data_IF_456114403201
#
_entry.id   IF_456114403201
#
_cell.length_a   1.000
_cell.length_b   1.000
_cell.length_c   1.000
_cell.angle_alpha   90.00
_cell.angle_beta   90.00
_cell.angle_gamma   90.00
#
_symmetry.space_group_name_H-M   'P 1'
#
loop_
_entity.id
_entity.type
_entity.pdbx_description
1 polymer ?
#
# COMPACT_ATOMS: atom_id res chain seq x y z
N UNK A 1 -10.93 13.74 -41.43
CA UNK A 1 -10.48 13.31 -40.16
C UNK A 1 -10.08 11.73 -39.92
N UNK A 2 -10.65 10.58 -40.11
CA UNK A 2 -11.02 9.33 -40.13
C UNK A 2 -9.62 8.86 -40.89
N UNK A 3 -9.93 9.47 -42.08
CA UNK A 3 -8.75 8.71 -42.76
C UNK A 3 -7.23 9.20 -43.01
N UNK A 4 -7.08 10.07 -41.86
CA UNK A 4 -5.99 11.49 -41.59
C UNK A 4 -4.89 11.82 -42.71
N UNK A 5 -5.60 12.10 -44.15
CA UNK A 5 -5.38 11.96 -45.31
C UNK A 5 -4.19 13.58 -45.25
N UNK A 6 -5.70 14.46 -44.61
CA UNK A 6 -5.56 16.00 -44.65
C UNK A 6 -4.94 15.96 -42.70
N UNK A 7 -3.96 17.39 -42.70
CA UNK A 7 -3.45 17.44 -41.14
C UNK A 7 -5.04 18.25 -40.71
N UNK A 8 -5.45 17.55 -39.55
CA UNK A 8 -6.76 18.14 -39.14
C UNK A 8 -5.67 19.68 -38.52
N UNK A 9 -6.81 20.92 -38.50
CA UNK A 9 -6.56 22.14 -37.85
C UNK A 9 -7.20 22.32 -36.41
N UNK A 10 -6.90 23.15 -35.91
CA UNK A 10 -7.57 23.27 -34.21
C UNK A 10 -8.89 24.16 -34.40
N UNK A 11 -9.84 23.81 -33.42
CA UNK A 11 -11.50 24.25 -33.65
C UNK A 11 -11.01 25.81 -33.74
N UNK A 12 -9.97 26.07 -33.17
CA UNK A 12 -10.10 28.15 -33.57
C UNK A 12 -10.03 28.83 -34.95
N UNK A 13 -9.02 27.89 -35.61
CA UNK A 13 -8.98 28.24 -36.88
C UNK A 13 -11.06 28.36 -37.32
N UNK A 14 -11.61 27.95 -37.45
CA UNK A 14 -13.17 27.99 -37.45
C UNK A 14 -13.59 29.00 -37.06
N UNK A 15 -13.02 29.69 -36.25
CA UNK A 15 -13.01 31.29 -35.62
C UNK A 15 -13.13 31.93 -36.63
N UNK A 16 -11.49 32.09 -37.39
CA UNK A 16 -11.08 32.91 -38.18
C UNK A 16 -11.51 32.69 -39.33
N UNK A 17 -12.23 31.56 -39.78
CA UNK A 17 -12.68 30.96 -41.21
C UNK A 17 -13.87 31.72 -41.14
N UNK A 18 -14.86 31.37 -40.52
CA UNK A 18 -16.07 31.14 -40.33
C UNK A 18 -16.72 31.89 -38.87
N UNK A 19 -16.75 32.89 -38.49
CA UNK A 19 -16.96 33.21 -37.41
C UNK A 19 -18.26 33.27 -36.98
N UNK A 20 -19.25 33.70 -38.01
CA UNK A 20 -20.94 33.24 -37.54
C UNK A 20 -20.73 31.95 -36.99
N UNK A 21 -20.55 31.03 -38.05
CA UNK A 21 -20.58 29.22 -37.92
C UNK A 21 -20.44 28.85 -36.58
N UNK A 22 -19.08 29.70 -36.19
CA UNK A 22 -18.06 29.59 -35.02
C UNK A 22 -19.14 29.90 -34.01
N UNK A 23 -19.79 31.02 -34.01
CA UNK A 23 -20.73 31.31 -32.86
C UNK A 23 -21.91 30.27 -32.57
N UNK A 24 -22.51 30.16 -33.50
CA UNK A 24 -23.28 29.39 -33.49
C UNK A 24 -23.09 27.67 -33.08
N UNK A 25 -21.86 27.22 -33.49
CA UNK A 25 -20.93 25.89 -32.91
C UNK A 25 -21.39 26.39 -31.14
N UNK A 26 -20.26 27.43 -30.51
CA UNK A 26 -20.63 27.60 -29.13
C UNK A 26 -21.80 27.56 -28.51
N UNK A 27 -22.85 27.89 -29.39
CA UNK A 27 -24.27 28.55 -28.58
C UNK A 27 -24.73 27.25 -28.07
N UNK A 28 -24.73 25.80 -29.38
CA UNK A 28 -25.16 24.50 -29.69
C UNK A 28 -24.17 24.43 -28.45
N UNK A 29 -22.86 23.94 -28.62
CA UNK A 29 -22.43 23.13 -27.36
C UNK A 29 -22.35 23.26 -25.89
N UNK A 30 -23.09 25.22 -25.68
CA UNK A 30 -23.37 25.21 -24.45
C UNK A 30 -24.49 25.03 -23.99
N UNK A 31 -25.79 24.62 -25.08
CA UNK A 31 -27.27 23.83 -24.71
C UNK A 31 -27.06 22.74 -24.52
N UNK A 32 -25.66 21.64 -25.07
CA UNK A 32 -25.89 20.29 -25.32
C UNK A 32 -25.24 20.14 -23.81
N UNK A 33 -24.08 20.83 -23.09
CA UNK A 33 -23.69 20.73 -21.75
C UNK A 33 -24.51 20.76 -21.08
N UNK A 34 -25.76 21.96 -20.93
CA UNK A 34 -26.68 22.32 -19.82
C UNK A 34 -27.74 21.33 -19.96
N UNK A 35 -28.01 20.88 -21.42
CA UNK A 35 -28.90 19.65 -20.57
C UNK A 35 -28.57 18.55 -20.78
N UNK A 36 -27.43 17.65 -21.04
CA UNK A 36 -26.89 16.86 -20.40
C UNK A 36 -25.97 16.56 -19.57
N UNK A 37 -25.85 17.80 -18.78
CA UNK A 37 -25.38 18.38 -17.58
C UNK A 37 -23.77 17.59 -17.88
N UNK A 38 -23.19 17.57 -18.66
CA UNK A 38 -21.88 16.92 -18.51
C UNK A 38 -21.31 17.60 -20.22
N UNK A 39 -19.89 16.92 -20.24
CA UNK A 39 -19.39 17.23 -21.05
C UNK A 39 -19.33 16.42 -22.37
N UNK A 40 -19.38 16.83 -23.47
CA UNK A 40 -19.72 16.56 -24.50
C UNK A 40 -18.43 16.55 -25.88
N UNK A 41 -18.29 15.24 -26.37
CA UNK A 41 -18.11 14.87 -27.46
C UNK A 41 -19.11 15.09 -29.03
N UNK A 42 -18.62 16.07 -29.68
CA UNK A 42 -19.69 16.43 -31.05
C UNK A 42 -18.87 15.93 -32.22
N UNK A 43 -19.69 15.77 -33.05
CA UNK A 43 -19.14 15.60 -34.46
C UNK A 43 -19.95 16.61 -35.28
N UNK A 44 -19.93 17.52 -35.92
CA UNK A 44 -20.46 18.27 -36.99
C UNK A 44 -20.04 18.99 -38.30
N UNK A 45 -20.46 19.15 -39.19
CA UNK A 45 -19.78 19.45 -40.28
C UNK A 45 -20.47 20.69 -40.94
N UNK A 46 -20.27 21.56 -41.64
CA UNK A 46 -20.65 23.02 -42.24
C UNK A 46 -20.93 23.17 -43.45
N UNK A 47 -21.53 22.73 -44.52
CA UNK A 47 -21.73 22.95 -45.54
C UNK A 47 -22.69 24.26 -46.10
N UNK A 48 -21.79 24.96 -46.95
CA UNK A 48 -21.89 26.23 -47.72
C UNK A 48 -22.24 27.05 -46.90
N UNK A 49 -21.67 27.20 -45.51
CA UNK A 49 -21.65 28.08 -44.85
C UNK A 49 -22.70 27.25 -43.71
N UNK A 50 -23.43 26.82 -43.73
CA UNK A 50 -24.90 26.41 -42.80
C UNK A 50 -24.06 24.97 -41.96
N UNK A 51 -24.32 25.00 -40.41
CA UNK A 51 -23.64 24.05 -39.29
C UNK A 51 -24.85 22.99 -39.52
N UNK A 52 -24.51 21.89 -39.42
CA UNK A 52 -25.06 20.30 -39.02
C UNK A 52 -24.59 20.09 -37.45
N UNK A 53 -25.09 19.55 -36.88
CA UNK A 53 -24.56 18.79 -36.16
C UNK A 53 -25.08 16.77 -36.05
N UNK A 54 -24.02 16.40 -36.19
CA UNK A 54 -23.97 14.89 -36.51
C UNK A 54 -24.20 13.99 -35.67
N UNK A 55 -23.38 14.07 -34.29
CA UNK A 55 -23.54 12.88 -33.38
C UNK A 55 -22.94 13.74 -31.99
N UNK A 56 -23.50 13.63 -30.99
CA UNK A 56 -23.13 14.00 -29.29
C UNK A 56 -23.44 12.82 -28.85
N UNK A 57 -22.04 12.51 -27.84
CA UNK A 57 -22.21 11.87 -26.27
C UNK A 57 -20.78 12.05 -25.23
N UNK A 58 -21.33 11.70 -24.37
CA UNK A 58 -20.42 12.06 -23.37
C UNK A 58 -19.09 12.00 -23.61
N UNK A 59 -18.15 13.24 -23.22
CA UNK A 59 -17.11 12.78 -24.09
C UNK A 59 -16.08 11.68 -22.89
N UNK A 60 -15.05 11.17 -23.65
CA UNK A 60 -14.17 10.60 -23.27
C UNK A 60 -13.24 11.43 -22.60
N UNK A 61 -12.69 11.22 -21.11
CA UNK A 61 -11.69 11.55 -20.55
C UNK A 61 -11.16 10.78 -19.41
N UNK A 62 -9.41 11.50 -19.10
CA UNK A 62 -9.08 11.50 -18.15
C UNK A 62 -9.24 11.45 -16.84
N UNK A 63 -8.89 10.55 -15.49
CA UNK A 63 -9.22 10.81 -14.12
C UNK A 63 -9.47 12.14 -13.72
N UNK A 64 -8.03 12.86 -14.27
CA UNK A 64 -7.71 14.78 -13.89
C UNK A 64 -8.93 15.30 -14.77
N UNK A 65 -9.51 15.16 -15.71
CA UNK A 65 -10.53 15.85 -16.52
C UNK A 65 -11.74 15.69 -16.13
N UNK A 66 -12.32 14.52 -15.31
CA UNK A 66 -13.48 13.99 -14.97
C UNK A 66 -13.57 14.80 -13.57
N UNK A 67 -12.54 14.84 -12.67
CA UNK A 67 -12.89 15.62 -11.62
C UNK A 67 -12.95 17.00 -11.56
N UNK A 68 -12.14 17.62 -12.58
CA UNK A 68 -12.24 18.97 -12.40
C UNK A 68 -13.68 19.66 -13.80
N UNK A 69 -14.09 18.64 -14.50
CA UNK A 69 -14.68 18.78 -15.13
C UNK A 69 -16.38 18.84 -14.41
N UNK A 70 -16.24 17.46 -13.15
CA UNK A 70 -17.40 17.86 -12.25
C UNK A 70 -17.00 18.86 -11.06
N UNK A 71 -16.52 18.82 -10.89
CA UNK A 71 -15.65 20.06 -9.84
C UNK A 71 -16.32 21.52 -10.76
N UNK A 72 -15.91 21.57 -11.68
CA UNK A 72 -16.63 23.20 -12.51
C UNK A 72 -18.08 23.06 -12.80
N UNK A 73 -18.62 22.22 -13.05
CA UNK A 73 -20.00 21.97 -13.38
C UNK A 73 -21.00 22.12 -12.21
N UNK A 74 -20.50 22.15 -11.08
CA UNK A 74 -21.10 21.92 -9.42
C UNK A 74 -20.77 23.46 -9.12
N UNK A 75 -19.56 24.33 -9.37
CA UNK A 75 -18.99 25.20 -9.31
C UNK A 75 -20.36 26.08 -10.00
N UNK A 76 -20.66 25.84 -11.69
CA UNK A 76 -21.84 26.15 -12.78
C UNK A 76 -23.02 26.49 -11.89
N UNK A 77 -23.00 25.80 -10.98
CA UNK A 77 -24.81 25.52 -11.02
C UNK A 77 -25.54 24.04 -11.34
N UNK A 78 -24.58 23.66 -12.72
CA UNK A 78 -25.27 22.45 -13.11
C UNK A 78 -25.59 21.40 -13.01
N UNK A 79 -24.87 20.69 -11.97
CA UNK A 79 -24.87 19.57 -11.10
C UNK A 79 -25.16 19.71 -9.68
N UNK A 80 -25.81 18.85 -8.75
CA UNK A 80 -25.13 18.62 -7.17
C UNK A 80 -23.74 18.05 -7.01
N UNK A 81 -23.22 18.54 -5.73
CA UNK A 81 -22.12 17.46 -5.21
C UNK A 81 -22.11 15.99 -4.92
N UNK A 82 -23.58 15.85 -5.15
CA UNK A 82 -23.94 14.21 -4.76
C UNK A 82 -23.82 13.48 -6.33
N UNK A 83 -24.72 14.10 -7.26
CA UNK A 83 -24.24 13.83 -8.88
C UNK A 83 -22.46 13.61 -9.41
N UNK A 84 -22.14 14.93 -8.52
CA UNK A 84 -20.72 15.06 -9.05
C UNK A 84 -19.89 13.99 -8.26
N UNK A 85 -20.37 13.69 -7.18
CA UNK A 85 -19.52 12.03 -6.25
C UNK A 85 -19.74 10.68 -7.26
N UNK A 86 -21.00 10.56 -7.80
CA UNK A 86 -21.73 9.29 -8.17
C UNK A 86 -20.96 9.29 -9.61
N UNK A 87 -20.74 10.73 -10.40
CA UNK A 87 -19.91 9.85 -11.77
C UNK A 87 -18.49 10.73 -11.94
N UNK A 88 -17.29 10.20 -10.61
CA UNK A 88 -16.13 9.62 -10.96
C UNK A 88 -16.14 8.21 -9.96
N UNK A 89 -15.68 7.36 -11.20
CA UNK A 89 -15.46 6.17 -10.69
C UNK A 89 -14.09 5.77 -9.74
N UNK A 90 -14.13 5.05 -8.43
CA UNK A 90 -13.09 4.75 -7.74
C UNK A 90 -12.10 4.65 -8.50
N UNK A 91 -12.23 3.96 -9.16
CA UNK A 91 -11.31 3.02 -10.10
C UNK A 91 -10.08 4.27 -10.64
N UNK A 92 -10.78 5.55 -11.15
CA UNK A 92 -10.10 6.78 -11.77
C UNK A 92 -9.29 7.45 -10.74
N UNK A 93 -9.99 7.54 -9.74
CA UNK A 93 -8.81 7.89 -8.01
C UNK A 93 -7.66 7.21 -8.20
N UNK A 94 -8.02 5.90 -8.16
CA UNK A 94 -6.70 4.93 -8.23
C UNK A 94 -5.42 5.54 -9.06
N UNK A 95 -5.70 6.44 -9.97
CA UNK A 95 -4.46 6.52 -11.12
C UNK A 95 -4.15 7.85 -10.65
N UNK A 96 -4.71 8.65 -9.98
CA UNK A 96 -4.15 9.86 -9.43
C UNK A 96 -3.29 9.79 -8.23
N UNK A 97 -3.43 8.57 -7.47
CA UNK A 97 -2.76 8.46 -6.69
C UNK A 97 -1.25 8.00 -6.24
N UNK A 98 -0.71 7.60 -7.80
CA UNK A 98 -0.01 7.36 -8.41
C UNK A 98 1.15 8.08 -9.28
N UNK A 99 2.66 8.08 -9.35
CA UNK A 99 3.31 8.84 -10.20
C UNK A 99 2.97 8.20 -11.53
N UNK A 100 2.45 8.95 -12.61
CA UNK A 100 2.64 8.52 -13.83
C UNK A 100 3.73 9.05 -14.86
N UNK A 101 3.30 8.68 -15.94
CA UNK A 101 4.59 9.08 -17.11
C UNK A 101 3.67 10.21 -17.82
N UNK A 102 4.95 11.41 -17.60
CA UNK A 102 4.53 12.50 -18.70
C UNK A 102 3.73 12.30 -20.35
N UNK A 103 2.95 12.58 -20.26
CA UNK A 103 2.25 12.02 -22.02
C UNK A 103 3.66 12.57 -23.14
N UNK A 104 4.29 13.51 -22.94
CA UNK A 104 5.44 13.49 -23.99
C UNK A 104 7.00 12.81 -23.77
N UNK A 105 6.46 11.95 -22.69
CA UNK A 105 7.75 11.02 -22.71
C UNK A 105 7.13 9.98 -23.34
N UNK A 106 6.00 9.43 -23.06
CA UNK A 106 5.56 8.27 -23.38
C UNK A 106 5.05 8.35 -25.01
N UNK A 107 4.88 9.36 -25.56
CA UNK A 107 5.22 9.67 -27.15
C UNK A 107 6.16 9.38 -27.85
N UNK A 108 7.83 9.37 -27.21
CA UNK A 108 9.03 9.21 -27.81
C UNK A 108 9.78 7.91 -27.02
N UNK A 109 9.13 7.10 -26.44
CA UNK A 109 9.07 5.93 -26.00
C UNK A 109 8.48 4.41 -26.21
N UNK A 110 9.06 3.90 -27.20
CA UNK A 110 8.51 2.34 -27.62
C UNK A 110 8.44 1.70 -26.53
N UNK A 111 7.21 1.02 -26.45
CA UNK A 111 6.91 -0.48 -25.23
C UNK A 111 7.91 -1.54 -25.89
N UNK A 112 8.78 -1.77 -25.19
CA UNK A 112 9.55 -2.80 -25.22
C UNK A 112 9.00 -4.15 -24.67
N UNK A 113 8.48 -4.24 -24.03
CA UNK A 113 7.47 -5.22 -23.41
C UNK A 113 6.53 -5.39 -22.83
N UNK A 114 5.54 -6.13 -22.53
CA UNK A 114 4.31 -6.40 -22.00
C UNK A 114 4.01 -6.88 -21.42
N UNK A 115 4.00 -7.06 -19.87
CA UNK A 115 3.15 -7.99 -18.75
C UNK A 115 2.17 -7.59 -18.19
N UNK A 116 1.58 -7.64 -17.21
CA UNK A 116 0.65 -8.07 -16.21
C UNK A 116 0.48 -6.98 -15.44
N UNK A 117 -0.61 -6.14 -15.41
CA UNK A 117 -0.15 -4.71 -14.60
C UNK A 117 -0.66 -4.94 -13.59
N UNK A 118 -0.04 -5.22 -12.40
CA UNK A 118 -0.36 -6.41 -11.14
C UNK A 118 -0.35 -5.30 -9.80
N UNK A 119 0.05 -3.64 -9.95
CA UNK A 119 0.11 -3.04 -8.83
C UNK A 119 0.32 -1.38 -9.92
N UNK A 120 -1.13 -0.85 -9.61
CA UNK A 120 -0.80 0.49 -10.65
C UNK A 120 0.15 1.25 -10.72
N UNK A 121 0.57 2.42 -11.23
CA UNK A 121 1.54 3.44 -11.11
C UNK A 121 2.89 3.44 -12.15
N UNK A 122 3.56 4.77 -12.43
CA UNK A 122 4.98 4.42 -12.91
C UNK A 122 5.86 4.46 -12.15
N UNK A 123 6.85 3.57 -12.72
CA UNK A 123 8.42 3.14 -11.88
C UNK A 123 9.87 4.07 -13.34
N UNK A 124 10.39 4.18 -12.20
CA UNK A 124 11.33 4.63 -13.20
C UNK A 124 12.49 4.83 -12.08
N UNK A 125 13.55 4.03 -12.97
CA UNK A 125 14.85 3.62 -12.24
C UNK A 125 16.08 2.81 -12.58
N UNK A 126 17.15 2.74 -12.19
CA UNK A 126 18.05 1.51 -12.03
C UNK A 126 17.90 -0.05 -11.74
N UNK A 127 17.82 -1.01 -12.92
CA UNK A 127 17.44 -2.09 -12.76
C UNK A 127 18.65 -3.04 -11.49
N UNK A 128 18.26 -3.84 -10.43
CA UNK A 128 19.00 -4.80 -9.46
C UNK A 128 18.17 -6.18 -9.69
N UNK A 129 18.88 -7.18 -9.51
CA UNK A 129 18.42 -8.48 -9.60
C UNK A 129 18.43 -9.22 -8.31
N UNK A 130 18.31 -8.80 -6.86
CA UNK A 130 18.27 -9.25 -5.81
C UNK A 130 17.77 -8.17 -4.42
N UNK A 131 17.11 -8.95 -3.90
CA UNK A 131 16.50 -7.47 -2.26
C UNK A 131 17.94 -7.17 -1.73
N UNK A 132 18.85 -7.55 -1.66
CA UNK A 132 20.24 -6.69 -0.69
C UNK A 132 21.06 -5.51 -1.53
N UNK A 133 20.92 -5.56 -2.88
CA UNK A 133 21.76 -4.83 -3.79
C UNK A 133 20.33 -3.45 -4.10
N UNK A 134 19.35 -4.45 -4.13
CA UNK A 134 18.12 -2.86 -4.30
C UNK A 134 18.00 -1.76 -2.95
N UNK A 135 18.41 -2.82 -1.59
CA UNK A 135 18.28 -2.04 -0.28
C UNK A 135 19.60 -0.89 -0.05
N UNK A 136 20.61 -2.17 -0.79
CA UNK A 136 22.08 -1.15 -0.44
C UNK A 136 21.74 0.20 -1.39
N UNK A 137 21.33 0.33 -2.78
CA UNK A 137 21.52 1.51 -3.63
C UNK A 137 20.36 2.58 -2.95
N UNK A 138 19.19 1.90 -2.96
CA UNK A 138 18.04 2.50 -2.12
C UNK A 138 18.44 3.35 -1.06
N UNK A 139 19.68 3.03 -0.18
CA UNK A 139 20.39 3.76 0.77
C UNK A 139 20.73 5.17 0.66
N UNK A 140 21.53 4.55 -0.96
CA UNK A 140 22.07 5.59 -1.65
C UNK A 140 21.72 6.42 -2.30
N UNK A 141 20.10 6.82 -2.47
CA UNK A 141 19.31 7.60 -2.75
C UNK A 141 19.25 7.49 -4.20
N UNK A 142 19.64 5.83 -5.01
CA UNK A 142 19.45 5.73 -5.88
C UNK A 142 17.69 5.40 -6.09
N UNK A 143 17.20 5.85 -7.22
CA UNK A 143 15.70 4.87 -7.55
C UNK A 143 16.19 3.41 -8.24
N UNK A 144 15.46 2.49 -7.24
CA UNK A 144 16.19 1.48 -7.27
C UNK A 144 15.27 0.58 -8.29
N UNK A 145 14.90 -0.46 -9.37
CA UNK A 145 13.57 -1.26 -9.64
C UNK A 145 14.36 -2.46 -9.33
N UNK A 146 13.74 -3.56 -8.64
CA UNK A 146 13.82 -5.04 -8.11
C UNK A 146 13.03 -5.80 -9.71
N UNK A 147 14.56 -6.49 -10.51
CA UNK A 147 14.02 -7.56 -10.96
C UNK A 147 14.61 -8.82 -10.72
N UNK A 148 12.93 -9.72 -11.18
CA UNK A 148 13.68 -11.17 -10.64
C UNK A 148 12.61 -11.96 -11.63
N UNK A 149 12.68 -13.29 -11.53
CA UNK A 149 11.79 -14.59 -12.35
C UNK A 149 10.53 -14.61 -11.09
N UNK A 150 10.69 -14.73 -9.93
CA UNK A 150 9.62 -14.53 -9.55
C UNK A 150 10.08 -14.06 -7.70
N UNK A 151 9.45 -13.62 -7.03
CA UNK A 151 9.73 -13.04 -5.54
C UNK A 151 9.44 -13.89 -4.64
N UNK A 152 9.87 -13.84 -3.32
CA UNK A 152 9.98 -14.74 -3.07
C UNK A 152 9.59 -14.14 -1.35
N UNK A 153 9.33 -14.85 0.03
CA UNK A 153 9.12 -13.46 1.43
C UNK A 153 10.45 -13.23 1.68
N UNK A 154 11.73 -13.70 1.01
CA UNK A 154 12.88 -12.64 1.44
C UNK A 154 12.83 -11.55 0.83
N UNK A 155 12.24 -11.37 -0.81
CA UNK A 155 12.53 -10.07 -1.06
C UNK A 155 11.97 -9.27 -0.97
N UNK A 156 11.27 -9.09 0.83
CA UNK A 156 10.36 -7.92 1.01
C UNK A 156 10.98 -6.90 1.51
N UNK A 157 12.45 -6.67 1.99
CA UNK A 157 12.94 -5.84 2.47
C UNK A 157 13.45 -4.86 0.72
N UNK A 158 13.69 -5.92 0.17
CA UNK A 158 14.08 -5.01 -1.22
C UNK A 158 13.02 -4.71 -2.34
N UNK A 159 11.43 -5.17 -2.02
CA UNK A 159 10.58 -4.94 -2.92
C UNK A 159 9.95 -3.58 -1.77
N UNK A 160 10.30 -3.68 -0.43
CA UNK A 160 9.90 -2.06 0.39
C UNK A 160 11.12 -1.30 -0.10
N UNK A 161 12.03 -1.17 -0.87
CA UNK A 161 13.44 -0.39 -0.85
C UNK A 161 13.08 0.12 -2.13
N UNK A 162 12.44 -0.77 -3.39
CA UNK A 162 12.38 -0.78 -4.49
C UNK A 162 11.31 0.32 -5.00
N UNK A 163 11.66 1.06 -5.76
CA UNK A 163 10.51 2.31 -6.67
C UNK A 163 9.51 1.54 -7.49
N UNK A 164 9.81 0.28 -8.01
CA UNK A 164 9.02 -0.77 -8.45
C UNK A 164 8.77 -2.31 -8.59
N UNK A 165 8.87 -2.96 -8.85
CA UNK A 165 8.46 -4.49 -9.02
C UNK A 165 8.19 -5.05 -10.24
N UNK A 166 9.42 -5.54 -11.25
CA UNK A 166 8.98 -6.02 -12.54
C UNK A 166 9.59 -7.80 -12.48
N UNK A 167 8.41 -9.06 -12.57
CA UNK A 167 9.07 -10.01 -12.63
C UNK A 167 8.58 -10.81 -13.91
N UNK A 168 9.25 -11.46 -14.55
CA UNK A 168 9.20 -12.42 -15.74
C UNK A 168 8.21 -13.19 -15.94
N UNK A 169 8.02 -14.03 -14.24
CA UNK A 169 6.72 -14.57 -13.96
C UNK A 169 5.94 -14.50 -13.04
N UNK A 170 5.15 -15.37 -12.65
CA UNK A 170 3.63 -14.84 -12.04
C UNK A 170 3.12 -14.60 -12.80
N UNK A 171 1.33 -14.53 -12.41
CA UNK A 171 0.17 -13.65 -12.09
C UNK A 171 -0.36 -12.17 -11.53
N UNK A 172 -1.77 -12.34 -11.71
CA UNK A 172 -2.32 -10.91 -10.82
C UNK A 172 -2.26 -11.56 -9.22
N UNK A 173 -1.96 -12.63 -9.06
CA UNK A 173 -2.57 -13.01 -7.40
C UNK A 173 -0.96 -13.83 -6.88
N UNK A 174 0.19 -13.74 -7.65
CA UNK A 174 1.52 -13.77 -7.35
C UNK A 174 2.20 -12.82 -6.14
N UNK A 175 3.35 -13.54 -5.38
CA UNK A 175 4.11 -12.75 -4.42
C UNK A 175 4.14 -11.54 -4.41
N UNK A 176 4.48 -11.23 -5.71
CA UNK A 176 4.70 -9.65 -6.23
C UNK A 176 3.71 -8.79 -6.42
N UNK A 177 2.37 -9.58 -6.98
CA UNK A 177 1.41 -8.59 -7.25
C UNK A 177 0.77 -8.53 -5.92
N UNK A 178 0.44 -9.24 -4.99
CA UNK A 178 -0.24 -9.19 -3.33
C UNK A 178 0.82 -8.48 -2.45
N UNK A 179 2.08 -8.44 -2.64
CA UNK A 179 2.61 -7.44 -2.15
C UNK A 179 2.39 -6.28 -2.54
N UNK A 180 3.33 -5.53 -3.62
CA UNK A 180 3.57 -4.40 -4.21
C UNK A 180 1.94 -3.78 -4.01
N UNK A 181 0.87 -4.62 -4.22
CA UNK A 181 -0.28 -3.67 -4.06
C UNK A 181 -0.37 -3.58 -2.58
N UNK A 182 -0.07 -4.21 -2.10
CA UNK A 182 -0.15 -3.80 -0.42
C UNK A 182 0.47 -2.81 -0.01
N UNK A 183 1.60 -2.36 -0.68
CA UNK A 183 2.14 -1.28 -0.44
C UNK A 183 2.11 -0.76 -1.37
N UNK A 184 1.00 -0.22 -2.46
CA UNK A 184 1.15 1.17 -3.36
C UNK A 184 1.84 1.39 -4.22
N UNK A 185 3.38 0.16 -4.45
CA UNK A 185 4.29 -0.03 -5.06
C UNK A 185 3.77 -0.26 -6.90
N UNK A 186 4.57 0.68 -7.41
CA UNK A 186 4.29 0.09 -9.27
C UNK A 186 4.79 -1.47 -9.61
N UNK A 187 3.72 -2.55 -9.69
CA UNK A 187 4.49 -3.67 -10.24
C UNK A 187 3.91 -3.98 -11.43
N UNK A 188 4.58 -4.55 -12.30
CA UNK A 188 4.30 -5.53 -13.48
C UNK A 188 4.74 -6.47 -13.68
N UNK A 189 3.58 -7.85 -13.10
CA UNK A 189 4.46 -9.30 -13.41
C UNK A 189 4.05 -10.18 -14.61
N UNK A 190 4.46 -11.20 -14.18
CA UNK A 190 4.75 -12.15 -15.25
C UNK A 190 4.56 -11.51 -17.02
N UNK A 191 5.90 -11.18 -16.72
CA UNK A 191 6.03 -10.00 -18.74
C UNK A 191 7.55 -10.97 -19.22
N UNK A 192 6.70 -12.31 -20.12
CA UNK A 192 7.43 -13.50 -20.64
C UNK A 192 8.36 -12.93 -21.31
N UNK A 193 8.34 -11.76 -21.90
CA UNK A 193 8.96 -11.18 -22.59
C UNK A 193 10.70 -11.42 -22.62
N UNK A 194 10.45 -11.08 -21.18
CA UNK A 194 11.49 -10.80 -20.34
C UNK A 194 12.60 -11.85 -20.12
N UNK A 195 13.67 -12.20 -20.37
CA UNK A 195 14.89 -13.46 -19.88
C UNK A 195 15.65 -12.44 -19.17
N UNK A 196 15.05 -13.03 -17.63
CA UNK A 196 15.83 -12.49 -16.35
C UNK A 196 16.81 -13.40 -16.05
N UNK A 197 18.37 -13.08 -16.13
CA UNK A 197 19.27 -14.09 -15.73
C UNK A 197 19.73 -13.00 -14.17
N UNK A 198 19.65 -13.89 -13.05
CA UNK A 198 20.47 -13.34 -11.60
C UNK A 198 21.58 -13.31 -11.85
N UNK A 199 22.51 -14.73 -12.06
CA UNK A 199 23.73 -14.70 -11.92
C UNK A 199 24.26 -13.70 -12.95
N UNK A 200 24.19 -13.73 -13.99
CA UNK A 200 24.80 -12.76 -14.61
C UNK A 200 24.50 -11.13 -14.66
N UNK A 201 23.05 -11.17 -13.92
CA UNK A 201 22.76 -9.26 -13.68
C UNK A 201 22.12 -9.28 -14.86
N UNK A 202 21.49 -9.57 -15.94
CA UNK A 202 20.89 -9.04 -17.26
C UNK A 202 19.58 -9.57 -17.14
N UNK A 203 18.94 -8.42 -18.29
CA UNK A 203 17.59 -8.50 -18.64
C UNK A 203 17.74 -9.25 -20.22
N UNK A 204 17.38 -9.82 -21.06
CA UNK A 204 17.41 -10.08 -22.54
C UNK A 204 15.54 -9.85 -23.31
N UNK A 205 15.38 -9.29 -23.93
CA UNK A 205 14.33 -8.80 -24.77
C UNK A 205 14.72 -8.75 -26.26
N UNK A 206 14.56 -10.04 -26.82
CA UNK A 206 14.91 -10.01 -28.20
C UNK A 206 16.27 -9.88 -28.46
N UNK A 207 16.81 -8.70 -29.54
CA UNK A 207 18.00 -8.47 -29.31
C UNK A 207 18.77 -7.42 -28.61
N UNK A 208 17.98 -6.89 -27.55
CA UNK A 208 18.53 -5.78 -26.16
C UNK A 208 18.42 -6.48 -25.17
N UNK A 209 19.69 -6.14 -24.84
CA UNK A 209 20.76 -6.67 -23.16
C UNK A 209 20.42 -5.61 -22.59
N UNK A 210 19.86 -5.81 -21.49
CA UNK A 210 19.61 -4.19 -20.14
C UNK A 210 20.78 -4.96 -19.27
N UNK A 211 21.45 -4.61 -18.58
CA UNK A 211 22.71 -4.66 -17.29
C UNK A 211 21.98 -3.91 -16.30
N UNK A 212 22.53 -4.73 -14.66
CA UNK A 212 22.66 -4.55 -13.79
C UNK A 212 23.25 -2.45 -13.91
N UNK A 213 22.29 -1.98 -13.08
CA UNK A 213 21.99 -0.54 -13.11
C UNK A 213 21.95 0.05 -13.88
N UNK A 214 21.61 -0.08 -15.52
CA UNK A 214 21.07 0.70 -17.02
C UNK A 214 19.44 0.88 -15.75
N UNK A 215 18.92 2.08 -16.44
CA UNK A 215 17.88 2.63 -16.38
C UNK A 215 16.95 1.56 -17.13
N UNK A 216 15.56 1.54 -16.14
CA UNK A 216 14.56 0.89 -16.96
C UNK A 216 13.05 1.76 -16.53
N UNK A 217 12.30 1.86 -17.13
CA UNK A 217 10.69 1.88 -17.07
C UNK A 217 9.71 1.48 -17.13
N UNK A 218 8.37 1.54 -16.07
CA UNK A 218 7.26 0.55 -16.46
C UNK A 218 6.24 1.40 -15.97
N UNK A 219 5.14 1.07 -16.50
CA UNK A 219 4.06 1.32 -15.96
C UNK A 219 2.79 0.05 -15.22
N UNK A 220 2.55 0.02 -14.26
CA UNK A 220 2.17 -0.88 -13.60
C UNK A 220 0.53 -1.03 -13.82
N UNK A 221 0.10 -0.35 -14.76
CA UNK A 221 -1.43 0.34 -14.50
C UNK A 221 -1.58 -0.43 -15.70
N UNK A 222 -0.72 0.03 -17.03
CA UNK A 222 -0.87 -0.31 -18.44
C UNK A 222 0.01 -2.29 -18.67
N UNK A 223 0.55 -2.40 -18.03
CA UNK A 223 1.94 -3.59 -18.11
C UNK A 223 2.84 -2.88 -18.77
N UNK A 224 3.16 -2.33 -19.11
CA UNK A 224 3.89 -1.97 -20.25
C UNK A 224 5.70 -1.28 -19.62
N UNK A 225 6.60 -1.93 -20.39
CA UNK A 225 7.92 -1.72 -19.86
C UNK A 225 8.63 -0.63 -21.35
N UNK A 226 9.56 0.25 -20.45
CA UNK A 226 10.01 0.95 -21.68
C UNK A 226 11.56 1.05 -21.41
N UNK A 227 12.65 1.34 -22.32
CA UNK A 227 13.77 1.58 -22.23
C UNK A 227 14.66 3.01 -21.73
N UNK A 228 15.17 2.90 -20.60
CA UNK A 228 15.78 4.29 -19.87
C UNK A 228 15.00 4.73 -18.91
N UNK A 229 15.38 6.10 -18.09
CA UNK A 229 14.56 7.14 -17.79
C UNK A 229 13.66 7.64 -18.42
N UNK A 230 12.28 7.40 -17.85
CA UNK A 230 11.20 8.38 -18.13
C UNK A 230 11.15 9.25 -17.05
N UNK A 231 10.50 10.49 -18.26
CA UNK A 231 9.90 11.74 -17.07
C UNK A 231 8.44 11.18 -16.14
N UNK A 232 8.29 11.58 -15.15
CA UNK A 232 7.38 10.99 -14.17
C UNK A 232 6.94 12.41 -13.41
N UNK A 233 5.63 11.94 -13.53
CA UNK A 233 4.56 13.51 -12.85
C UNK A 233 4.37 13.06 -11.90
N UNK A 234 4.69 13.53 -10.52
CA UNK A 234 4.25 13.31 -9.43
C UNK A 234 2.24 13.09 -9.39
N UNK A 235 2.36 12.15 -8.59
CA UNK A 235 0.50 12.18 -7.54
C UNK A 235 0.40 13.26 -7.33
N UNK A 236 -0.56 14.78 -7.44
CA UNK A 236 -0.43 15.62 -7.41
C UNK A 236 -2.53 15.50 -7.02
N UNK A 237 -2.35 14.92 -5.76
CA UNK A 237 -3.69 16.21 -5.72
C UNK A 237 -3.85 17.27 -5.71
N UNK A 238 -4.38 17.58 -7.38
CA UNK A 238 -4.83 19.09 -7.40
C UNK A 238 -5.62 19.25 -6.64
N UNK A 239 -6.41 20.82 -6.46
CA UNK A 239 -7.10 21.56 -6.12
C UNK A 239 -8.89 20.83 -5.95
N UNK A 240 -8.81 20.60 -7.24
CA UNK A 240 -10.00 20.02 -7.72
C UNK A 240 -10.41 18.60 -6.84
N UNK A 241 -9.45 17.83 -7.06
CA UNK A 241 -9.10 16.77 -6.00
C UNK A 241 -9.75 16.96 -5.18
N UNK A 242 -8.76 17.68 -3.95
CA UNK A 242 -9.12 18.22 -2.96
C UNK A 242 -10.76 18.47 -2.15
N UNK A 243 -11.30 19.54 -3.17
CA UNK A 243 -12.80 19.68 -2.96
C UNK A 243 -13.72 18.81 -3.34
N UNK A 244 -13.87 18.09 -4.11
CA UNK A 244 -14.19 16.87 -4.43
C UNK A 244 -14.09 16.24 -3.34
N UNK A 245 -12.91 15.58 -2.60
CA UNK A 245 -12.76 14.67 -1.72
C UNK A 245 -13.53 15.61 -0.26
N UNK A 246 -13.63 16.57 -0.26
CA UNK A 246 -14.05 17.81 1.13
C UNK A 246 -15.82 17.46 0.09
N UNK A 247 -16.34 16.99 -0.31
CA UNK A 247 -17.95 17.09 -0.39
C UNK A 247 -18.53 15.34 -0.29
N UNK A 248 -16.63 13.95 -0.97
CA UNK A 248 -17.33 13.16 -0.55
C UNK A 248 -17.41 13.03 1.37
N UNK A 249 -16.28 13.40 2.39
CA UNK A 249 -16.17 13.72 3.32
C UNK A 249 -17.52 14.02 4.28
N UNK A 250 -17.88 15.26 3.42
CA UNK A 250 -19.27 15.51 3.82
C UNK A 250 -20.28 14.79 3.81
N UNK A 251 -20.44 13.78 3.07
CA UNK A 251 -21.70 13.07 2.48
C UNK A 251 -21.79 11.43 3.44
N UNK A 252 -19.98 11.25 3.69
CA UNK A 252 -20.25 9.55 4.08
C UNK A 252 -20.55 9.59 5.22
N UNK A 253 -20.73 8.10 5.78
CA UNK A 253 -21.38 8.03 6.91
C UNK A 253 -20.20 7.12 7.48
N UNK A 254 -19.64 6.44 6.65
CA UNK A 254 -18.67 5.85 7.63
C UNK A 254 -17.26 6.17 7.37
N UNK A 255 -16.72 6.47 8.78
CA UNK A 255 -15.13 6.58 8.77
C UNK A 255 -14.15 5.64 8.33
N UNK A 256 -13.22 5.92 7.59
CA UNK A 256 -11.87 5.76 6.72
C UNK A 256 -10.83 6.07 7.76
N UNK A 257 -10.21 4.27 8.18
CA UNK A 257 -8.78 4.08 8.67
C UNK A 257 -8.16 3.48 8.02
N UNK A 258 -6.90 3.73 8.17
CA UNK A 258 -5.74 3.45 7.78
C UNK A 258 -5.53 1.92 8.01
N UNK A 259 -4.40 1.01 7.48
CA UNK A 259 -3.73 -0.35 7.46
C UNK A 259 -2.04 0.51 7.83
N UNK A 260 -1.37 0.81 8.57
CA UNK A 260 -0.29 1.08 8.79
C UNK A 260 0.43 0.71 10.34
N UNK A 261 1.81 0.27 9.70
CA UNK A 261 2.45 -0.56 11.20
C UNK A 261 3.56 0.21 11.27
N UNK A 262 3.75 1.78 10.88
CA UNK A 262 4.59 2.42 10.95
C UNK A 262 4.56 3.81 10.98
N UNK A 263 5.72 4.47 11.48
CA UNK A 263 4.86 6.35 11.80
C UNK A 263 5.23 7.09 10.07
N UNK A 264 5.79 6.25 9.15
CA UNK A 264 5.72 6.74 7.70
C UNK A 264 4.45 6.59 7.36
N UNK A 265 4.13 5.79 7.56
CA UNK A 265 2.85 5.07 6.75
C UNK A 265 1.70 5.44 6.94
N UNK A 266 1.72 5.64 8.28
CA UNK A 266 0.39 6.27 9.38
C UNK A 266 0.43 8.17 8.60
N UNK A 267 1.45 8.86 9.30
CA UNK A 267 1.65 9.98 8.29
C UNK A 267 1.12 10.23 6.81
N UNK A 268 1.50 9.32 5.27
CA UNK A 268 0.96 9.40 4.70
C UNK A 268 -0.47 8.81 4.49
N UNK A 269 -0.97 7.88 5.25
CA UNK A 269 -2.17 7.85 4.92
C UNK A 269 -3.35 8.70 5.92
N UNK A 270 -2.94 9.93 6.96
CA UNK A 270 -3.48 11.22 7.36
C UNK A 270 -3.59 11.82 6.35
N UNK A 271 -2.27 12.40 6.01
CA UNK A 271 -2.19 13.35 4.58
C UNK A 271 -3.80 13.07 3.39
N UNK A 272 -3.95 11.67 3.28
CA UNK A 272 -4.75 11.18 2.23
C UNK A 272 -5.99 11.39 3.15
N UNK A 273 -6.07 11.54 4.31
CA UNK A 273 -7.70 12.32 5.27
C UNK A 273 -8.14 10.73 5.63
N UNK A 274 -7.00 9.89 6.14
CA UNK A 274 -7.14 8.89 7.17
C UNK A 274 -7.93 9.45 8.51
N UNK A 275 -8.77 8.96 9.14
CA UNK A 275 -9.29 9.48 10.59
C UNK A 275 -8.91 8.32 11.84
N UNK A 276 -7.48 7.52 11.29
CA UNK A 276 -7.20 6.78 12.72
C UNK A 276 -6.19 5.76 11.39
N UNK A 277 -6.05 4.92 12.14
CA UNK A 277 -5.09 3.18 11.91
C UNK A 277 -6.14 2.08 12.25
N UNK A 278 -6.80 1.73 11.64
CA UNK A 278 -8.13 0.76 11.87
C UNK A 278 -7.29 -0.62 12.01
N UNK A 279 -5.78 -0.64 11.75
CA UNK A 279 -5.21 -1.91 11.91
C UNK A 279 -4.02 -2.03 11.92
N UNK A 280 -2.93 -1.47 12.86
CA UNK A 280 -1.65 -1.48 13.09
C UNK A 280 -1.03 -3.07 13.63
N UNK A 281 -0.27 -4.18 12.94
CA UNK A 281 0.28 -4.99 12.48
C UNK A 281 1.76 -5.07 13.24
N UNK A 282 1.60 -5.56 14.74
CA UNK A 282 2.55 -5.57 15.41
C UNK A 282 3.94 -6.28 14.94
N UNK A 283 3.08 -7.60 14.26
CA UNK A 283 4.53 -8.47 13.28
C UNK A 283 5.45 -7.59 12.75
N UNK A 284 4.90 -6.59 12.03
CA UNK A 284 5.70 -6.18 10.33
C UNK A 284 6.66 -5.07 11.48
N UNK A 285 6.49 -4.91 12.98
CA UNK A 285 7.56 -4.27 13.69
C UNK A 285 8.67 -5.11 14.24
N UNK A 286 8.59 -6.44 13.85
CA UNK A 286 9.74 -7.18 14.46
C UNK A 286 10.65 -7.79 12.96
N UNK A 287 10.34 -7.42 12.03
CA UNK A 287 10.97 -7.88 10.61
C UNK A 287 12.49 -7.26 10.51
N UNK A 288 12.38 -6.18 11.05
CA UNK A 288 14.05 -5.59 10.87
C UNK A 288 15.12 -6.36 11.55
N UNK A 289 16.14 -6.39 10.71
CA UNK A 289 17.58 -6.67 10.92
C UNK A 289 17.49 -7.30 12.67
N UNK A 290 17.62 -5.97 12.84
CA UNK A 290 18.39 -6.11 14.73
C UNK A 290 17.20 -6.40 15.59
N UNK A 291 15.92 -6.77 15.61
CA UNK A 291 15.23 -7.33 15.66
C UNK A 291 14.40 -9.05 15.88
N UNK A 292 15.16 -9.47 14.69
CA UNK A 292 14.36 -10.44 14.32
C UNK A 292 15.38 -11.68 15.21
N UNK A 293 17.08 -11.23 15.57
CA UNK A 293 17.08 -12.53 16.58
C UNK A 293 16.93 -12.54 17.54
N UNK A 294 16.19 -11.29 18.64
CA UNK A 294 15.78 -11.42 19.42
C UNK A 294 14.31 -12.35 19.55
N UNK A 295 13.20 -12.28 18.45
CA UNK A 295 12.06 -12.78 18.22
C UNK A 295 12.32 -14.57 18.12
N UNK A 296 13.67 -14.97 17.34
CA UNK A 296 14.18 -16.21 17.19
C UNK A 296 14.72 -16.62 18.46
N UNK A 297 15.26 -15.74 19.64
CA UNK A 297 15.48 -16.20 20.83
C UNK A 297 14.06 -16.68 21.80
N UNK A 298 12.87 -15.82 21.44
CA UNK A 298 12.00 -15.72 22.38
C UNK A 298 11.03 -17.24 21.54
N UNK A 299 10.83 -17.41 20.52
CA UNK A 299 10.77 -18.59 19.72
C UNK A 299 11.04 -19.70 20.17
N UNK A 300 12.77 -20.05 20.35
CA UNK A 300 13.04 -21.14 20.81
C UNK A 300 13.66 -21.30 21.99
N UNK A 301 13.02 -20.33 22.92
CA UNK A 301 13.47 -20.41 24.57
C UNK A 301 12.67 -21.94 24.79
N UNK A 302 12.85 -22.77 25.52
CA UNK A 302 12.41 -23.77 26.24
C UNK A 302 11.61 -23.56 27.71
N UNK A 303 12.29 -22.55 28.62
CA UNK A 303 11.61 -22.38 29.55
C UNK A 303 11.04 -20.56 29.60
N UNK A 304 10.72 -20.42 30.28
CA UNK A 304 10.29 -18.99 30.67
C UNK A 304 10.93 -17.91 30.84
N UNK A 305 12.04 -17.75 31.55
CA UNK A 305 13.20 -17.31 32.01
C UNK A 305 13.54 -16.67 31.25
N UNK A 306 14.29 -17.40 29.70
CA UNK A 306 14.92 -17.11 28.70
C UNK A 306 13.69 -16.90 27.41
N UNK A 307 12.62 -17.14 27.47
CA UNK A 307 11.69 -16.19 26.88
C UNK A 307 11.66 -14.88 27.28
N UNK A 308 11.06 -14.74 28.58
CA UNK A 308 11.23 -13.22 29.18
C UNK A 308 12.42 -12.12 29.01
N UNK A 309 13.72 -12.84 29.19
CA UNK A 309 15.16 -12.20 28.39
C UNK A 309 14.96 -12.03 27.05
N UNK A 310 14.50 -12.55 25.95
CA UNK A 310 14.29 -12.05 24.78
C UNK A 310 13.08 -10.90 24.31
N UNK A 311 11.85 -10.89 25.23
CA UNK A 311 10.92 -10.28 25.50
C UNK A 311 11.45 -8.95 25.92
N UNK A 312 12.46 -8.96 26.97
CA UNK A 312 12.78 -7.52 27.55
C UNK A 312 13.87 -6.63 26.44
N UNK A 313 14.36 -7.56 25.38
CA UNK A 313 15.21 -7.22 24.29
C UNK A 313 14.14 -6.33 23.21
N UNK A 314 12.94 -6.82 23.07
CA UNK A 314 11.82 -6.39 22.00
C UNK A 314 11.37 -5.38 22.58
N UNK A 315 11.23 -5.18 23.80
CA UNK A 315 10.25 -3.94 24.79
C UNK A 315 10.45 -2.79 24.14
N UNK A 316 11.75 -2.24 24.29
CA UNK A 316 12.56 -0.98 23.84
C UNK A 316 12.29 -0.20 22.48
N UNK A 317 12.59 -1.37 21.69
CA UNK A 317 11.78 -0.93 20.51
C UNK A 317 10.21 -0.97 19.86
N UNK A 318 9.31 -1.88 20.34
CA UNK A 318 8.14 -1.51 20.15
C UNK A 318 7.83 -0.06 21.15
N UNK A 319 8.51 -0.17 22.04
CA UNK A 319 7.69 0.80 22.46
C UNK A 319 7.95 2.26 21.60
N UNK A 320 9.21 2.33 21.35
CA UNK A 320 9.44 3.57 20.41
C UNK A 320 8.65 3.83 18.95
N UNK A 321 8.92 2.35 18.85
CA UNK A 321 7.57 2.39 17.46
C UNK A 321 5.96 3.21 17.79
N UNK A 322 5.82 2.58 19.00
CA UNK A 322 4.39 3.00 19.29
C UNK A 322 4.90 4.65 19.89
N UNK A 323 5.59 5.32 20.31
CA UNK A 323 5.66 6.94 20.68
C UNK A 323 5.69 7.23 19.71
N UNK A 324 6.30 6.80 18.47
CA UNK A 324 6.33 7.49 16.89
C UNK A 324 5.28 7.58 16.72
N UNK A 325 4.62 6.61 16.38
CA UNK A 325 3.09 6.35 15.78
C UNK A 325 2.62 7.19 16.56
N UNK A 326 2.22 7.38 17.47
CA UNK A 326 1.24 7.93 18.65
C UNK A 326 1.22 9.48 18.70
N UNK A 327 3.01 10.04 18.09
CA UNK A 327 2.83 11.11 18.24
C UNK A 327 2.57 12.13 16.55
N UNK A 328 2.57 11.12 15.97
CA UNK A 328 1.72 10.94 14.08
C UNK A 328 0.46 11.20 14.11
N UNK A 329 0.06 10.46 15.14
CA UNK A 329 -1.66 10.79 14.72
C UNK A 329 -2.27 11.15 15.63
N UNK A 330 -1.93 11.87 16.68
CA UNK A 330 -2.36 13.04 17.73
C UNK A 330 -3.84 13.19 17.75
N UNK A 331 -4.39 12.52 18.37
CA UNK A 331 -5.83 12.61 18.49
C UNK A 331 -6.86 11.90 17.81
N UNK A 332 -6.06 11.05 16.67
CA UNK A 332 -6.79 10.11 15.56
C UNK A 332 -6.37 8.62 16.32
N UNK A 333 -7.87 7.32 16.35
CA UNK A 333 -7.34 5.97 16.93
C UNK A 333 -6.12 5.42 16.20
N UNK A 334 -5.83 4.49 17.00
CA UNK A 334 -4.54 3.78 16.61
C UNK A 334 -5.24 1.95 17.07
N UNK A 335 -5.62 1.47 16.63
CA UNK A 335 -6.05 -0.18 16.80
C UNK A 335 -4.77 -0.83 16.63
N UNK A 336 -4.17 -1.39 17.50
CA UNK A 336 -3.06 -2.45 17.58
C UNK A 336 -3.03 -3.71 17.33
N UNK A 337 -3.18 -4.02 16.92
CA UNK A 337 -3.13 -5.82 17.08
C UNK A 337 -1.87 -6.39 17.20
N UNK A 338 -1.83 -7.47 18.43
CA UNK A 338 -1.52 -8.38 18.93
C UNK A 338 -0.69 -9.15 17.87
N UNK A 339 -0.02 -9.84 18.16
CA UNK A 339 0.79 -11.00 17.77
C UNK A 339 -0.25 -11.74 17.37
N UNK A 340 0.30 -12.15 15.58
CA UNK A 340 -0.84 -13.04 15.08
C UNK A 340 -0.04 -14.42 14.06
N UNK A 341 1.03 -14.27 13.99
CA UNK A 341 1.40 -14.85 12.38
C UNK A 341 1.90 -16.37 13.43
N UNK A 342 1.96 -17.65 12.55
CA UNK A 342 2.87 -18.56 13.30
C UNK A 342 4.26 -18.50 13.22
N UNK A 343 4.86 -19.10 14.80
CA UNK A 343 6.07 -19.03 14.95
C UNK A 343 7.43 -19.33 13.98
N UNK A 344 6.76 -20.16 13.42
CA UNK A 344 8.23 -20.58 11.64
C UNK A 344 7.89 -19.94 10.89
N UNK A 345 7.08 -18.59 10.79
CA UNK A 345 7.21 -17.65 10.07
C UNK A 345 8.71 -16.78 10.10
N UNK A 346 9.49 -16.67 11.28
CA UNK A 346 10.60 -16.35 11.72
C UNK A 346 11.91 -16.90 11.72
N UNK A 347 11.85 -18.45 11.06
CA UNK A 347 12.68 -19.77 11.45
C UNK A 347 13.24 -19.34 10.14
N UNK A 348 14.75 -19.59 9.72
CA UNK A 348 15.41 -19.50 8.71
C UNK A 348 15.06 -20.97 8.20
N UNK A 349 14.91 -21.29 6.70
CA UNK A 349 14.61 -22.16 6.10
C UNK A 349 15.70 -23.17 5.37
N UNK A 350 16.57 -21.97 4.84
CA UNK A 350 18.11 -22.54 4.44
C UNK A 350 19.24 -23.21 5.67
N UNK A 351 19.79 -24.38 4.79
CA UNK A 351 20.66 -25.22 6.17
C UNK A 351 21.63 -23.85 6.46
N UNK A 352 22.24 -23.28 5.58
CA UNK A 352 22.95 -22.11 6.10
C UNK A 352 22.54 -21.08 7.14
N UNK A 353 21.65 -20.44 6.71
CA UNK A 353 20.94 -19.57 7.86
C UNK A 353 20.69 -20.16 9.15
N UNK A 354 20.36 -21.56 8.95
CA UNK A 354 20.16 -23.08 10.44
C UNK A 354 21.08 -22.38 10.78
N UNK A 355 22.52 -23.02 10.15
CA UNK A 355 24.00 -23.10 10.76
C UNK A 355 24.26 -21.66 11.63
N UNK A 356 24.00 -20.61 10.85
CA UNK A 356 24.64 -19.37 11.31
C UNK A 356 23.92 -18.57 12.49
N UNK A 357 22.68 -19.59 12.56
CA UNK A 357 21.33 -18.74 14.09
C UNK A 357 21.42 -20.15 14.95
N UNK A 358 22.31 -20.96 14.90
CA UNK A 358 22.97 -22.28 16.11
C UNK A 358 23.72 -21.84 16.45
N UNK A 359 25.18 -20.78 15.79
CA UNK A 359 25.84 -20.33 16.37
C UNK A 359 25.51 -19.41 17.27
N UNK A 360 24.94 -18.30 16.88
CA UNK A 360 24.15 -16.62 17.36
C UNK A 360 23.43 -17.42 18.83
N UNK A 361 22.87 -18.16 18.48
CA UNK A 361 22.10 -19.07 19.87
C UNK A 361 23.15 -19.95 20.80
N UNK A 362 23.98 -20.29 20.22
CA UNK A 362 25.00 -20.84 21.10
C UNK A 362 24.70 -22.26 21.29
N UNK A 363 23.69 -22.80 20.38
CA UNK A 363 23.16 -24.14 20.37
C UNK A 363 23.79 -24.68 19.19
N UNK A 364 23.58 -26.39 19.09
CA UNK A 364 23.83 -26.96 18.49
C UNK A 364 23.11 -27.53 17.51
N UNK A 365 23.11 -27.50 15.37
CA UNK A 365 22.48 -27.40 14.65
C UNK A 365 21.29 -28.37 14.43
N UNK A 366 21.63 -29.43 15.01
CA UNK A 366 21.00 -30.92 15.42
C UNK A 366 19.77 -30.55 16.16
N UNK A 367 19.66 -29.81 17.31
CA UNK A 367 18.91 -29.10 18.75
C UNK A 367 18.33 -28.26 17.69
N UNK A 368 18.79 -27.16 16.84
CA UNK A 368 18.06 -26.09 16.25
C UNK A 368 16.85 -27.01 15.48
N UNK A 369 17.40 -27.83 14.12
CA UNK A 369 16.71 -28.47 13.49
C UNK A 369 15.50 -29.32 13.58
N UNK A 370 15.69 -30.03 15.03
CA UNK A 370 14.76 -30.42 16.06
C UNK A 370 13.51 -29.47 16.47
N UNK A 371 13.80 -28.77 16.73
CA UNK A 371 13.12 -27.43 17.70
C UNK A 371 12.12 -26.94 15.97
N UNK A 372 12.94 -26.83 15.29
CA UNK A 372 12.28 -26.10 14.07
C UNK A 372 11.50 -27.27 13.63
N UNK A 373 11.62 -28.15 13.38
CA UNK A 373 10.06 -29.53 13.13
C UNK A 373 9.28 -29.57 13.87
N UNK A 374 9.81 -29.69 15.31
CA UNK A 374 8.42 -29.57 16.27
C UNK A 374 7.49 -28.68 16.02
N UNK A 375 8.19 -27.11 15.74
CA UNK A 375 7.07 -26.12 15.61
C UNK A 375 6.49 -25.92 13.82
N UNK A 376 6.89 -26.77 13.67
CA UNK A 376 6.44 -27.24 11.73
C UNK A 376 5.20 -27.56 12.24
N UNK A 377 4.05 -27.04 11.23
CA UNK A 377 2.63 -27.24 11.33
C UNK A 377 2.49 -27.74 9.88
N UNK A 378 1.28 -28.47 10.04
CA UNK A 378 0.67 -28.99 8.82
C UNK A 378 0.06 -28.00 7.82
N UNK A 379 -0.51 -27.00 8.55
CA UNK A 379 -1.78 -25.91 8.55
C UNK A 379 -1.21 -24.61 8.76
N UNK A 380 0.10 -23.99 8.88
CA UNK A 380 0.00 -22.71 9.75
C UNK A 380 -0.71 -21.91 10.11
N UNK A 381 -2.03 -21.68 9.08
CA UNK A 381 -2.97 -20.79 8.88
C UNK A 381 -4.00 -20.97 9.82
N UNK A 382 -3.94 -22.35 10.47
CA UNK A 382 -4.79 -22.44 11.43
C UNK A 382 -4.19 -23.08 12.34
N UNK A 383 -2.93 -23.02 13.09
CA UNK A 383 -2.25 -23.60 13.78
C UNK A 383 -2.02 -22.69 14.67
N UNK A 384 -1.06 -23.03 15.73
CA UNK A 384 -0.54 -22.38 17.22
C UNK A 384 -0.62 -21.14 17.14
N UNK A 385 -1.29 -19.76 16.67
CA UNK A 385 -1.21 -18.75 16.62
C UNK A 385 -2.16 -17.30 16.61
N UNK A 386 -1.76 -16.23 16.79
CA UNK A 386 -2.97 -15.31 17.74
C UNK A 386 -2.70 -15.48 19.04
N UNK A 387 -4.17 -15.36 19.17
CA UNK A 387 -4.76 -15.49 20.74
C UNK A 387 -4.66 -17.08 21.37
N UNK A 388 -4.15 -18.32 20.59
CA UNK A 388 -4.10 -18.77 21.09
C UNK A 388 -2.35 -19.39 21.50
N UNK A 389 -1.71 -18.49 20.69
CA UNK A 389 -0.02 -18.54 21.30
C UNK A 389 0.40 -17.79 22.51
N UNK A 390 -1.09 -16.83 22.53
CA UNK A 390 -0.79 -15.62 23.97
C UNK A 390 -1.67 -16.93 24.96
N UNK A 391 -2.86 -17.65 25.02
CA UNK A 391 -3.06 -18.27 25.61
C UNK A 391 -2.28 -19.55 26.19
N UNK A 392 -1.21 -19.82 26.20
CA UNK A 392 0.00 -21.04 26.25
C UNK A 392 1.28 -19.77 26.23
N UNK A 393 1.61 -18.75 26.21
CA UNK A 393 2.73 -17.61 26.33
C UNK A 393 2.04 -16.37 26.46
N UNK A 394 1.14 -16.64 27.81
CA UNK A 394 0.85 -15.18 28.27
C UNK A 394 1.89 -13.82 28.21
N UNK A 395 3.08 -14.36 28.58
CA UNK A 395 3.94 -13.29 28.88
C UNK A 395 4.35 -12.30 27.44
N UNK A 396 3.99 -12.97 26.39
CA UNK A 396 4.32 -12.38 25.03
C UNK A 396 3.40 -11.03 24.99
N UNK A 397 2.33 -11.08 25.31
CA UNK A 397 1.10 -10.49 24.90
C UNK A 397 1.43 -9.39 26.19
N UNK A 398 1.50 -9.49 27.21
CA UNK A 398 1.91 -8.97 28.23
C UNK A 398 3.00 -8.02 27.99
N UNK A 399 4.02 -8.43 27.48
CA UNK A 399 4.72 -7.46 26.67
C UNK A 399 4.44 -6.46 26.07
N UNK A 400 4.00 -6.71 24.80
CA UNK A 400 3.54 -6.02 24.03
C UNK A 400 2.44 -4.64 24.32
N UNK A 401 1.65 -5.28 25.71
CA UNK A 401 0.84 -4.65 26.14
C UNK A 401 1.87 -3.29 26.50
N UNK A 402 3.16 -4.04 27.32
CA UNK A 402 3.63 -2.88 28.18
C UNK A 402 4.50 -2.29 27.77
N UNK A 403 4.61 -2.41 26.10
CA UNK A 403 5.14 -1.42 24.81
C UNK A 403 4.34 -0.15 24.61
N UNK A 404 2.97 -0.49 25.70
CA UNK A 404 1.94 0.77 25.04
C UNK A 404 2.68 2.03 26.50
N UNK A 405 3.85 1.69 27.36
CA UNK A 405 4.65 2.83 27.84
C UNK A 405 5.07 3.76 26.61
N UNK A 406 5.41 3.54 25.33
CA UNK A 406 5.77 4.70 23.83
C UNK A 406 4.03 5.01 23.78
N UNK A 407 2.56 5.00 24.36
CA UNK A 407 1.59 5.80 24.38
C UNK A 407 1.62 6.85 25.57
N UNK A 408 2.40 6.47 26.36
CA UNK A 408 2.09 7.24 28.00
C UNK A 408 3.63 8.11 27.58
N UNK A 409 4.67 7.72 27.11
CA UNK A 409 6.02 9.11 26.75
C UNK A 409 4.71 10.27 25.63
N UNK A 410 4.27 9.59 24.65
CA UNK A 410 3.54 10.74 24.27
C UNK A 410 2.61 11.30 24.84
N UNK A 411 1.47 10.90 25.53
CA UNK A 411 0.62 11.51 26.31
C UNK A 411 1.81 12.22 27.24
N UNK A 412 2.30 12.38 27.44
CA UNK A 412 3.43 13.23 28.63
C UNK A 412 4.05 14.10 28.10
N UNK A 413 4.53 14.20 26.49
CA UNK A 413 4.58 15.30 25.82
C UNK A 413 3.65 15.77 25.58
N UNK A 414 2.47 15.88 25.52
CA UNK A 414 0.79 16.69 25.54
C UNK A 414 0.31 16.44 24.11
N UNK A 415 0.49 15.29 23.81
CA UNK A 415 0.22 14.31 22.36
C UNK A 415 -1.27 13.57 22.98
N UNK A 416 -2.66 14.05 22.14
CA UNK A 416 -4.00 13.24 22.60
C UNK A 416 -3.71 11.89 22.06
N UNK A 417 -3.60 10.76 22.66
CA UNK A 417 -3.41 9.02 22.81
C UNK A 417 -4.67 8.22 23.64
N UNK A 418 -4.95 7.68 22.56
CA UNK A 418 -6.28 7.21 23.49
C UNK A 418 -5.80 5.28 22.48
N UNK A 419 -5.45 4.22 22.92
CA UNK A 419 -4.45 3.65 22.29
C UNK A 419 -5.92 2.11 22.22
N UNK A 420 -6.50 2.35 21.10
CA UNK A 420 -6.77 0.46 20.51
C UNK A 420 -6.17 -0.89 20.47
N UNK A 421 -6.54 -1.68 21.91
CA UNK A 421 -5.90 -2.99 22.13
C UNK A 421 -6.77 -4.33 21.30
N UNK A 422 -6.06 -4.90 19.97
CA UNK A 422 -6.73 -5.81 19.36
C UNK A 422 -6.52 -7.53 19.35
N UNK A 423 -7.27 -8.60 20.21
CA UNK A 423 -7.03 -9.73 20.07
C UNK A 423 -7.08 -10.15 18.81
N UNK A 424 -6.29 -11.13 18.21
CA UNK A 424 -6.41 -11.47 16.56
C UNK A 424 -6.78 -13.27 16.79
N UNK A 425 -7.74 -13.96 16.09
CA UNK A 425 -7.92 -15.15 15.84
C UNK A 425 -8.59 -15.95 17.05
N UNK A 426 -9.53 -14.97 17.98
CA UNK A 426 -10.79 -15.20 18.85
C UNK A 426 -11.72 -16.04 18.10
N UNK A 427 -12.14 -17.53 18.78
CA UNK A 427 -13.49 -18.22 18.37
C UNK A 427 -14.20 -18.48 19.57
N UNK A 428 -14.09 -17.94 20.82
CA UNK A 428 -14.55 -18.08 21.79
C UNK A 428 -14.58 -16.96 22.94
N UNK A 429 -15.93 -16.71 23.54
CA UNK A 429 -15.87 -15.49 24.43
C UNK A 429 -14.88 -16.07 25.45
N UNK A 430 -14.37 -17.28 25.98
CA UNK A 430 -13.33 -17.09 27.29
C UNK A 430 -12.26 -17.17 26.88
N UNK A 431 -11.84 -17.26 25.53
CA UNK A 431 -9.90 -16.73 24.96
C UNK A 431 -10.07 -15.29 25.40
N UNK A 432 -11.34 -14.59 24.61
CA UNK A 432 -11.09 -13.48 24.91
C UNK A 432 -11.19 -12.49 26.25
N UNK A 433 -12.25 -13.83 26.99
CA UNK A 433 -12.38 -12.66 28.58
C UNK A 433 -11.09 -12.74 29.57
N UNK A 434 -10.44 -14.21 29.26
CA UNK A 434 -9.11 -14.05 29.87
C UNK A 434 -7.91 -13.43 29.24
N UNK A 435 -7.82 -13.36 28.02
CA UNK A 435 -6.87 -12.52 27.46
C UNK A 435 -6.75 -11.09 27.96
N UNK A 436 -8.42 -10.79 27.71
CA UNK A 436 -8.66 -9.10 28.33
C UNK A 436 -8.29 -8.72 29.83
N UNK A 437 -8.53 -9.97 30.58
CA UNK A 437 -7.97 -9.67 31.87
C UNK A 437 -7.02 -9.41 32.21
N UNK A 438 -6.06 -10.21 31.10
CA UNK A 438 -4.18 -9.59 31.09
C UNK A 438 -4.01 -8.66 30.57
N UNK A 439 -4.46 -8.23 29.82
CA UNK A 439 -4.34 -7.20 29.42
C UNK A 439 -4.21 -5.68 30.28
N UNK A 440 -6.38 -6.02 31.17
CA UNK A 440 -6.73 -4.95 31.77
C UNK A 440 -5.50 -4.33 32.80
N UNK A 441 -5.24 -5.79 33.60
CA UNK A 441 -4.24 -5.28 34.47
C UNK A 441 -2.44 -5.22 33.75
N UNK A 442 -2.10 -5.22 32.62
CA UNK A 442 -0.82 -5.07 32.78
C UNK A 442 -1.06 -3.31 32.24
N UNK A 443 -2.27 -2.65 31.56
CA UNK A 443 -2.30 -1.37 30.59
C UNK A 443 -2.28 -0.22 32.56
N UNK A 444 -3.05 -1.37 33.48
CA UNK A 444 -3.37 -0.57 34.95
C UNK A 444 -1.94 -0.37 35.47
N UNK A 445 -1.31 -1.78 35.22
CA UNK A 445 -0.08 -1.27 36.01
C UNK A 445 1.03 -0.91 35.36
N UNK A 446 1.19 -0.64 34.16
CA UNK A 446 2.00 0.90 33.83
C UNK A 446 1.39 1.91 33.54
N UNK A 447 0.19 1.93 33.93
CA UNK A 447 -0.49 3.76 34.56
C UNK A 447 -0.01 4.07 35.47
N UNK A 448 -0.46 3.11 36.74
CA UNK A 448 -0.57 3.48 37.87
C UNK A 448 1.40 3.60 38.16
N UNK A 449 2.38 2.63 37.58
CA UNK A 449 3.67 3.17 37.85
C UNK A 449 3.74 4.30 37.19
N UNK A 450 3.78 5.27 36.39
CA UNK A 450 3.99 6.38 35.96
C UNK A 450 2.66 7.20 36.09
N UNK A 451 1.70 7.59 37.13
CA UNK A 451 0.90 8.02 38.09
C UNK A 451 0.21 8.67 36.81
N UNK A 452 -0.24 8.24 35.48
CA UNK A 452 -0.83 9.05 34.23
C UNK A 452 -2.34 8.22 34.28
N UNK A 453 -3.29 8.78 34.08
CA UNK A 453 -4.89 8.18 33.20
C UNK A 453 -4.78 8.48 31.86
N UNK A 454 -5.08 7.66 31.02
CA UNK A 454 -4.87 7.30 29.47
C UNK A 454 -6.47 6.51 29.13
N UNK A 455 -7.31 6.63 28.40
CA UNK A 455 -8.49 6.28 28.03
C UNK A 455 -7.75 5.52 26.80
N UNK A 456 -8.42 3.96 27.28
CA UNK A 456 -7.60 2.82 26.07
C UNK A 456 -9.13 1.64 26.27
N UNK A 457 -9.58 1.08 24.68
CA UNK A 457 -10.08 0.45 24.65
C UNK A 457 -9.73 -1.37 24.12
N UNK A 458 -10.04 -2.33 24.85
CA UNK A 458 -9.82 -3.83 23.89
C UNK A 458 -10.44 -4.14 23.60
N UNK A 459 -10.62 -4.63 22.22
CA UNK A 459 -11.31 -5.55 21.05
C UNK A 459 -10.82 -6.58 20.80
N UNK A 460 -11.64 -7.35 19.89
CA UNK A 460 -11.37 -8.19 19.38
C UNK A 460 -11.89 -8.12 17.59
N UNK A 461 -10.19 -9.61 16.88
CA UNK A 461 -10.88 -9.62 15.38
C UNK A 461 -12.04 -10.27 14.96
N UNK A 462 -12.49 -10.66 14.52
CA UNK A 462 -14.10 -11.45 13.98
C UNK A 462 -13.42 -11.68 12.96
N UNK A 463 -12.68 -12.84 12.68
CA UNK A 463 -12.07 -13.72 11.51
C UNK A 463 -12.15 -15.16 11.41
N UNK A 464 -12.61 -15.40 12.74
CA UNK A 464 -13.15 -16.79 12.79
C UNK A 464 -14.59 -16.86 12.78
N UNK A 465 -15.44 -17.84 11.88
CA UNK A 465 -16.54 -18.21 11.07
C UNK A 465 -17.21 -18.21 12.98
N UNK A 466 -16.79 -18.96 13.85
CA UNK A 466 -17.44 -19.14 15.13
C UNK A 466 -17.41 -18.22 15.93
N UNK A 467 -16.73 -16.90 16.42
CA UNK A 467 -16.55 -15.76 16.66
C UNK A 467 -17.95 -14.96 15.66
N UNK A 468 -18.06 -15.08 14.62
CA UNK A 468 -19.33 -14.37 14.03
C UNK A 468 -20.87 -15.08 14.39
N UNK A 469 -20.70 -16.97 14.78
CA UNK A 469 -22.00 -17.30 15.04
C UNK A 469 -22.54 -16.68 16.43
N UNK A 470 -21.09 -16.49 17.69
CA UNK A 470 -21.43 -16.35 18.90
C UNK A 470 -20.51 -14.73 19.03
N UNK A 471 -21.17 -14.13 18.60
CA UNK A 471 -21.27 -12.45 18.82
C UNK A 471 -21.95 -12.08 19.39
N UNK A 472 -22.86 -12.72 20.01
CA UNK A 472 -24.04 -11.78 21.26
C UNK A 472 -22.89 -12.62 22.47
#
# INVERSE_FOLDING_TARGET
>A
MVAGVRTPQSITKLQEDMPSVYQELVKITDLLEKHYQDMQDVEFTVEKGKLYMLQTRSGKRTAKAAIKIAVDLVKAGLISQEEAIQRIEPSQLDQLLHPTFSPKALDKSPVLAKGLPASPGAASGRVYFNAEDVVANSKGGAQAILVRQETSPEDIEGMISAVGILTARGGMTSHAAVVARGMGKPCVAGCSQLRVNELTKTIEIGDLSIKEGDYLSFDGATGAVYLGQLEMTGAQADTDYQELMTWVDQKRQLMVRANADNPRDAQKAIDFGAQGIGLCRTEHMFFEEERIPAVRKMILADNLEDRMEALAQLLPFQRDDFYQLFKVLDGKSCNIRLLDPPLHEFLPHEEQAVEQLANQLSVTVAALKRRISDLAEFNPMLGHRGCRLALTYPEIYQMQVRAIKGAIMAQKEGYRVAPEIMVPLVSTVHELRFLRQLIDECVKEELTKEGIKMAYSVGTMIETPRACVTAD
#
